data_IF_656427260387
#
_entry.id   IF_656427260387
#
_cell.length_a   1.000
_cell.length_b   1.000
_cell.length_c   1.000
_cell.angle_alpha   90.00
_cell.angle_beta   90.00
_cell.angle_gamma   90.00
#
_symmetry.space_group_name_H-M   'P 1'
#
loop_
_entity.id
_entity.type
_entity.pdbx_description
1 polymer ?
#
# COMPACT_ATOMS: atom_id res chain seq x y z
N UNK A 1 27.56 -10.31 9.29
CA UNK A 1 27.31 -11.64 9.29
C UNK A 1 26.26 -12.62 10.32
N UNK A 2 25.14 -11.93 9.79
CA UNK A 2 23.58 -12.35 10.71
C UNK A 2 24.12 -14.06 11.10
N UNK A 3 24.51 -15.18 9.70
CA UNK A 3 24.17 -16.25 9.70
C UNK A 3 22.48 -16.27 9.05
N UNK A 4 22.32 -15.27 8.23
CA UNK A 4 20.72 -15.68 7.46
C UNK A 4 21.23 -16.05 6.65
N UNK A 5 20.26 -16.82 5.89
CA UNK A 5 19.84 -17.21 3.87
C UNK A 5 19.04 -16.41 3.50
N UNK A 6 19.53 -15.38 2.55
CA UNK A 6 18.13 -14.48 2.07
C UNK A 6 17.46 -15.40 1.01
N UNK A 7 16.04 -15.72 0.98
CA UNK A 7 15.30 -16.54 0.66
C UNK A 7 14.84 -15.86 -0.77
N UNK A 8 15.16 -14.60 -0.97
CA UNK A 8 14.50 -13.69 -2.73
C UNK A 8 15.84 -13.41 -3.05
N UNK A 9 15.95 -13.31 -4.65
CA UNK A 9 16.69 -12.75 -5.59
C UNK A 9 17.23 -11.06 -4.81
N UNK A 10 18.45 -10.61 -5.43
CA UNK A 10 18.75 -9.43 -4.85
C UNK A 10 19.37 -9.21 -6.11
N UNK A 11 19.31 -8.17 -6.72
CA UNK A 11 20.39 -7.46 -7.65
C UNK A 11 21.31 -6.78 -7.09
N UNK A 12 22.25 -7.27 -7.71
CA UNK A 12 24.07 -6.30 -7.30
C UNK A 12 23.58 -4.55 -7.92
N UNK A 13 22.90 -4.57 -8.70
CA UNK A 13 22.32 -3.11 -9.67
C UNK A 13 24.28 -2.58 -10.00
N UNK A 14 25.20 -2.73 -10.37
CA UNK A 14 26.87 -1.96 -10.43
C UNK A 14 26.57 -1.19 -11.23
N UNK A 15 26.19 -0.83 -12.16
CA UNK A 15 25.73 0.25 -13.39
C UNK A 15 24.66 1.27 -12.90
N UNK A 16 23.52 0.89 -11.57
CA UNK A 16 22.78 2.06 -11.26
C UNK A 16 21.66 1.91 -12.13
N UNK A 17 21.44 1.08 -13.03
CA UNK A 17 20.45 0.69 -14.19
C UNK A 17 18.62 0.80 -13.17
N UNK A 18 18.78 0.09 -12.45
CA UNK A 18 17.92 -0.69 -11.85
C UNK A 18 17.12 0.47 -10.97
N UNK A 19 18.22 0.98 -9.99
CA UNK A 19 18.25 1.98 -9.44
C UNK A 19 17.59 3.70 -10.26
N UNK A 20 17.97 4.05 -11.36
CA UNK A 20 17.79 5.07 -12.12
C UNK A 20 16.55 4.85 -12.60
N UNK A 21 16.22 3.61 -13.06
CA UNK A 21 14.44 3.37 -13.55
C UNK A 21 13.84 3.29 -12.45
N UNK A 22 13.67 3.20 -11.28
CA UNK A 22 13.07 3.17 -10.44
C UNK A 22 13.33 4.71 -9.63
N UNK A 23 13.59 5.69 -9.68
CA UNK A 23 13.83 6.84 -9.57
C UNK A 23 14.31 7.00 -8.21
N UNK A 24 15.67 6.04 -7.59
CA UNK A 24 16.05 5.61 -6.29
C UNK A 24 16.81 6.44 -6.76
N UNK A 25 17.64 7.22 -7.33
CA UNK A 25 18.82 8.32 -7.63
C UNK A 25 18.20 9.52 -7.29
N UNK A 26 18.74 10.27 -6.03
CA UNK A 26 17.90 11.43 -5.98
C UNK A 26 19.16 12.66 -6.05
N UNK A 27 19.67 13.74 -6.37
CA UNK A 27 19.96 14.51 -6.77
C UNK A 27 20.18 15.62 -5.38
N UNK A 28 21.39 15.57 -4.84
CA UNK A 28 21.91 16.62 -3.66
C UNK A 28 21.74 15.27 -2.13
N UNK A 29 21.28 13.81 -2.82
CA UNK A 29 21.28 12.73 -1.29
C UNK A 29 22.62 12.04 -1.15
N UNK A 30 22.40 11.73 -3.00
CA UNK A 30 23.91 10.95 -3.50
C UNK A 30 23.80 10.96 -4.77
N UNK A 31 25.02 10.95 -5.29
CA UNK A 31 25.30 10.31 -6.78
C UNK A 31 25.10 9.17 -7.03
N UNK A 32 26.04 8.12 -6.16
CA UNK A 32 26.06 6.77 -6.17
C UNK A 32 25.72 6.12 -4.97
N UNK A 33 24.65 6.30 -4.26
CA UNK A 33 23.92 5.61 -3.66
C UNK A 33 22.44 5.67 -3.29
N UNK A 34 21.42 4.66 -4.04
CA UNK A 34 20.12 4.89 -3.81
C UNK A 34 19.13 5.06 -2.14
N UNK A 35 18.25 5.88 -2.78
CA UNK A 35 17.74 5.97 -1.24
C UNK A 35 16.42 5.19 -1.30
N UNK A 36 16.03 4.96 0.27
CA UNK A 36 15.50 3.56 0.78
C UNK A 36 14.17 3.56 0.10
N UNK A 37 14.21 2.65 -0.99
CA UNK A 37 12.61 3.21 -1.73
C UNK A 37 12.05 1.17 -1.26
N UNK A 38 10.57 1.48 -1.18
CA UNK A 38 9.85 0.14 -0.91
C UNK A 38 8.73 0.21 -2.29
N UNK A 39 8.78 -0.63 -3.07
CA UNK A 39 7.63 -0.68 -4.05
C UNK A 39 6.83 -2.15 -4.04
N UNK A 40 5.42 -1.32 -3.56
CA UNK A 40 4.54 -2.46 -3.65
C UNK A 40 3.89 -2.76 -5.37
N UNK A 41 4.48 -3.65 -5.98
CA UNK A 41 3.42 -4.21 -7.78
C UNK A 41 2.61 -5.56 -7.78
N UNK A 42 1.66 -5.56 -8.32
CA UNK A 42 0.64 -5.94 -8.32
C UNK A 42 1.24 -7.64 -9.30
N UNK A 43 0.58 -8.57 -9.38
CA UNK A 43 0.83 -9.43 -10.05
C UNK A 43 0.34 -9.01 -11.67
N UNK A 44 -0.07 -8.26 -11.58
CA UNK A 44 -0.35 -7.72 -13.16
C UNK A 44 0.87 -6.60 -13.44
N UNK A 45 1.73 -6.45 -12.79
CA UNK A 45 2.60 -5.25 -13.01
C UNK A 45 2.34 -3.91 -12.76
N UNK A 46 1.51 -3.70 -12.19
CA UNK A 46 0.65 -2.28 -11.76
C UNK A 46 1.62 -1.89 -10.72
N UNK A 47 2.19 -0.77 -10.40
CA UNK A 47 2.81 0.15 -9.32
C UNK A 47 1.69 0.53 -8.08
N UNK A 48 1.34 -0.46 -6.66
CA UNK A 48 0.04 0.08 -6.45
C UNK A 48 0.90 0.91 -5.10
N UNK A 49 1.99 0.82 -4.45
CA UNK A 49 2.33 1.87 -3.69
C UNK A 49 3.63 2.07 -4.04
N UNK A 50 4.53 2.83 -3.38
CA UNK A 50 5.73 3.40 -3.14
C UNK A 50 6.05 3.99 -1.73
N UNK A 51 7.21 3.83 -0.93
CA UNK A 51 7.67 4.62 -0.01
C UNK A 51 8.45 5.03 -0.27
N UNK A 52 9.36 6.34 -0.05
CA UNK A 52 10.48 6.64 0.14
C UNK A 52 11.05 6.87 2.03
N UNK A 53 12.23 6.79 1.76
CA UNK A 53 12.91 7.12 3.55
C UNK A 53 14.13 7.52 3.17
N UNK A 54 14.53 8.68 3.60
CA UNK A 54 16.11 9.36 3.69
C UNK A 54 16.72 7.84 3.83
N UNK A 55 18.47 8.21 3.83
CA UNK A 55 19.06 7.16 4.22
C UNK A 55 19.53 7.36 5.69
N UNK A 56 19.34 8.30 6.04
CA UNK A 56 19.41 8.51 7.80
C UNK A 56 18.00 7.40 8.41
N UNK A 57 17.30 6.95 7.56
CA UNK A 57 15.84 6.16 8.66
C UNK A 57 15.91 5.11 8.16
N UNK A 58 14.90 4.31 9.24
CA UNK A 58 15.00 2.75 8.74
C UNK A 58 13.64 2.92 8.64
N UNK A 59 13.52 1.48 7.79
CA UNK A 59 11.86 1.41 7.01
C UNK A 59 10.79 0.81 8.24
N UNK A 60 10.07 0.86 7.98
CA UNK A 60 8.79 0.09 8.79
C UNK A 60 8.19 -0.94 8.25
N UNK A 61 8.79 -2.11 8.35
CA UNK A 61 8.58 -3.32 7.87
C UNK A 61 6.60 -3.84 8.23
N UNK A 62 6.78 -3.94 9.00
CA UNK A 62 5.11 -3.71 9.89
C UNK A 62 4.45 -3.19 9.14
N UNK A 63 4.57 -1.91 8.42
CA UNK A 63 3.92 -0.56 7.93
C UNK A 63 3.59 -1.13 6.37
N UNK A 64 4.94 -1.64 6.05
CA UNK A 64 4.94 -2.30 4.44
C UNK A 64 3.70 -3.67 4.23
N UNK A 65 3.45 -4.75 5.31
CA UNK A 65 2.78 -5.54 5.48
C UNK A 65 1.57 -5.28 5.70
N UNK A 66 1.02 -4.51 6.27
CA UNK A 66 -0.20 -3.87 6.97
C UNK A 66 -0.52 -2.96 5.13
N UNK A 67 -0.15 -2.32 4.61
CA UNK A 67 -0.82 -1.90 3.29
C UNK A 67 -0.91 -2.74 2.45
N UNK A 68 0.26 -4.07 2.72
CA UNK A 68 0.32 -5.09 1.33
C UNK A 68 -1.48 -5.84 1.64
N UNK A 69 -1.56 -6.06 2.95
CA UNK A 69 -2.94 -6.88 3.28
C UNK A 69 -4.41 -5.89 3.04
N UNK A 70 -3.60 -4.58 3.40
CA UNK A 70 -4.95 -3.33 3.11
C UNK A 70 -5.41 -3.57 1.24
N UNK A 71 -4.20 -3.48 0.56
CA UNK A 71 -4.26 -3.58 -0.90
C UNK A 71 -5.34 -4.96 -1.53
N UNK A 72 -4.97 -6.05 -0.86
CA UNK A 72 -5.46 -7.40 -1.64
C UNK A 72 -6.88 -7.57 -0.86
N UNK A 73 -6.78 -7.01 0.52
CA UNK A 73 -8.36 -7.23 0.93
C UNK A 73 -9.09 -5.99 -0.23
N UNK A 74 -8.94 -5.07 -0.35
CA UNK A 74 -9.45 -3.84 -0.98
C UNK A 74 -9.57 -4.28 -2.64
N UNK A 75 -9.00 -4.85 -3.55
CA UNK A 75 -9.04 -6.14 -4.20
C UNK A 75 -9.86 -7.18 -4.32
N UNK A 76 -10.23 -7.34 -3.49
CA UNK A 76 -10.57 -8.76 -3.05
C UNK A 76 -12.15 -8.38 -2.92
N UNK A 77 -12.16 -7.57 -1.83
CA UNK A 77 -13.78 -7.13 -1.62
C UNK A 77 -14.27 -6.07 -2.16
N UNK A 78 -13.47 -5.07 -2.95
CA UNK A 78 -13.72 -3.88 -3.77
C UNK A 78 -14.35 -2.91 -2.52
N UNK A 79 -13.69 -2.81 -1.63
CA UNK A 79 -13.71 -2.37 -0.61
C UNK A 79 -12.62 -1.12 -0.56
N UNK A 80 -12.73 -0.03 0.41
CA UNK A 80 -11.60 0.68 1.18
C UNK A 80 -11.06 0.28 2.02
N UNK A 81 -9.90 0.61 2.79
CA UNK A 81 -9.64 0.36 4.64
C UNK A 81 -9.15 1.92 5.19
N UNK A 82 -9.93 1.62 5.95
CA UNK A 82 -9.58 3.14 6.28
C UNK A 82 -7.95 3.01 7.11
N UNK A 83 -8.10 4.60 7.78
CA UNK A 83 -7.11 4.89 8.00
C UNK A 83 -6.24 3.54 9.06
N UNK A 84 -4.87 3.09 9.29
CA UNK A 84 -3.98 2.52 10.39
C UNK A 84 -5.23 0.97 10.45
N UNK A 85 -5.70 0.78 8.95
CA UNK A 85 -6.58 -0.66 9.33
C UNK A 85 -5.50 -1.69 9.53
N UNK A 86 -6.40 -2.77 9.90
CA UNK A 86 -5.69 -4.49 10.53
C UNK A 86 -6.59 -4.85 9.94
N UNK A 87 -6.15 -6.67 9.70
CA UNK A 87 -7.31 -7.40 9.48
C UNK A 87 -7.63 -7.71 10.22
N UNK A 88 -9.12 -8.18 10.15
CA UNK A 88 -10.22 -8.42 10.86
C UNK A 88 -11.06 -6.88 11.37
N UNK A 89 -10.70 -5.96 11.38
CA UNK A 89 -11.26 -4.42 11.68
C UNK A 89 -11.95 -4.38 10.46
N UNK A 90 -13.19 -3.45 10.29
CA UNK A 90 -14.50 -3.05 9.89
C UNK A 90 -13.57 -2.53 8.37
N UNK A 91 -14.38 -2.23 7.57
CA UNK A 91 -14.19 -1.53 6.00
C UNK A 91 -14.95 -0.55 5.81
N UNK A 92 -14.79 0.43 4.70
CA UNK A 92 -15.33 1.43 3.98
C UNK A 92 -16.13 0.54 2.82
N UNK A 93 -17.29 0.86 2.70
CA UNK A 93 -17.78 0.61 1.31
C UNK A 93 -17.75 1.49 0.90
N UNK A 94 -17.59 1.43 -0.54
CA UNK A 94 -17.17 2.32 -1.38
C UNK A 94 -18.93 3.43 -1.34
N UNK A 95 -18.79 4.36 -1.92
CA UNK A 95 -19.98 5.90 -1.94
C UNK A 95 -20.47 5.09 -2.85
N UNK A 96 -21.65 5.27 -2.90
CA UNK A 96 -22.81 4.87 -3.96
C UNK A 96 -22.72 5.93 -5.30
N UNK A 97 -23.17 5.67 -6.37
CA UNK A 97 -22.76 6.50 -7.47
C UNK A 97 -23.63 7.09 -8.07
N UNK A 98 -24.99 7.12 -7.61
CA UNK A 98 -26.20 7.67 -8.07
C UNK A 98 -26.98 7.97 -6.81
N UNK A 99 -27.67 9.02 -6.61
CA UNK A 99 -28.31 9.53 -5.47
C UNK A 99 -29.34 8.49 -5.16
N UNK A 100 -30.16 8.12 -6.17
CA UNK A 100 -31.04 6.98 -5.50
C UNK A 100 -30.38 5.79 -4.43
N UNK A 101 -29.41 5.34 -5.08
CA UNK A 101 -28.44 4.72 -4.16
C UNK A 101 -27.77 5.23 -2.56
N UNK A 102 -27.46 6.22 -2.90
CA UNK A 102 -27.48 7.14 -1.38
C UNK A 102 -28.28 7.23 -0.69
N UNK A 103 -29.86 7.65 -1.10
CA UNK A 103 -31.13 7.57 -0.25
C UNK A 103 -31.36 5.60 0.42
N UNK A 104 -31.23 4.94 -0.25
CA UNK A 104 -31.03 3.38 0.37
C UNK A 104 -30.11 2.94 0.62
N UNK A 105 -29.31 3.93 1.36
CA UNK A 105 -27.40 3.50 1.80
C UNK A 105 -27.91 3.05 3.27
N UNK A 106 -28.95 3.88 4.02
CA UNK A 106 -29.27 3.53 5.10
C UNK A 106 -30.10 2.50 5.29
N UNK A 107 -30.68 1.68 4.42
CA UNK A 107 -31.58 0.36 4.61
C UNK A 107 -30.72 -0.90 4.56
N UNK A 108 -29.10 -0.63 3.49
CA UNK A 108 -28.43 -1.86 3.22
C UNK A 108 -27.69 -2.13 4.24
N UNK A 109 -27.82 -2.05 5.75
CA UNK A 109 -27.58 -3.08 6.74
C UNK A 109 -25.76 -2.44 7.40
N UNK A 110 -25.06 -1.59 6.79
CA UNK A 110 -24.31 -1.24 7.19
C UNK A 110 -24.35 -0.27 8.41
N UNK A 111 -23.01 -0.69 8.87
CA UNK A 111 -22.70 1.01 9.90
C UNK A 111 -22.62 2.09 9.33
N UNK A 112 -23.75 3.00 9.77
CA UNK A 112 -23.96 3.96 8.65
C UNK A 112 -23.56 5.22 9.26
N UNK A 113 -23.14 6.16 8.99
CA UNK A 113 -21.96 7.28 9.08
C UNK A 113 -22.84 8.58 8.67
N UNK A 114 -22.77 8.20 7.23
CA UNK A 114 -23.31 9.11 6.02
C UNK A 114 -23.43 8.23 4.77
N UNK A 115 -24.06 9.07 3.44
CA UNK A 115 -23.73 8.30 1.98
C UNK A 115 -22.82 8.03 1.35
N UNK A 116 -21.38 8.80 2.00
CA UNK A 116 -20.10 8.60 1.44
C UNK A 116 -19.33 7.59 2.60
N UNK A 117 -19.92 7.62 3.67
CA UNK A 117 -19.26 6.91 4.65
C UNK A 117 -19.97 5.50 5.39
N UNK A 118 -19.68 4.65 5.18
CA UNK A 118 -20.65 3.68 5.39
C UNK A 118 -19.45 2.01 5.83
N UNK A 119 -19.59 1.50 7.28
CA UNK A 119 -18.29 0.89 7.20
C UNK A 119 -19.35 -0.76 7.35
N UNK A 120 -18.79 -2.01 7.15
CA UNK A 120 -18.93 -3.06 7.57
C UNK A 120 -17.79 -4.34 7.82
N UNK A 121 -18.15 -5.25 8.56
CA UNK A 121 -16.99 -6.11 9.38
C UNK A 121 -17.26 -7.41 7.14
N UNK A 122 -16.51 -7.87 7.32
CA UNK A 122 -15.84 -8.97 6.18
C UNK A 122 -16.41 -10.29 6.65
#
# INVERSE_FOLDING_TARGET
NFGIKIPFPIIADLSMEVAKAYGMIQPGASDTAAVRATFIIDPEGILRAMVYYPMSNGRSIDEFLRVLKALQTSDEYKVATPENWQPGQEVIVPPPATMEAADTRKSEGYNYVDWYYSTKSL
#
